data_IF_801903626308
#
_entry.id   IF_801903626308
#
_cell.length_a   1.000
_cell.length_b   1.000
_cell.length_c   1.000
_cell.angle_alpha   90.00
_cell.angle_beta   90.00
_cell.angle_gamma   90.00
#
_symmetry.space_group_name_H-M   'P 1'
#
loop_
_entity.id
_entity.type
_entity.pdbx_description
1 polymer ?
#
# COMPACT_ATOMS: atom_id res chain seq x y z
N UNK A 1 -60.01 54.86 1.76
CA UNK A 1 -58.45 55.05 1.91
C UNK A 1 -58.11 54.59 3.29
N UNK A 2 -56.96 53.91 2.86
CA UNK A 2 -56.36 52.46 3.94
C UNK A 2 -56.16 51.56 3.64
N UNK A 3 -55.12 50.72 2.68
CA UNK A 3 -53.74 50.49 3.03
C UNK A 3 -54.00 49.57 4.31
N UNK A 4 -53.57 48.39 3.48
CA UNK A 4 -52.29 47.14 4.20
C UNK A 4 -52.70 46.28 5.21
N UNK A 5 -51.87 45.26 4.65
CA UNK A 5 -50.67 44.42 5.64
C UNK A 5 -51.75 42.77 5.78
N UNK A 6 -51.74 42.16 4.84
CA UNK A 6 -51.74 40.98 5.02
C UNK A 6 -50.00 39.80 4.92
N UNK A 7 -49.59 39.10 5.93
CA UNK A 7 -48.00 38.67 5.91
C UNK A 7 -47.72 37.13 4.53
N UNK A 8 -46.39 37.79 4.09
CA UNK A 8 -45.85 37.14 3.85
C UNK A 8 -44.58 36.95 4.23
N UNK A 9 -44.41 35.97 5.23
CA UNK A 9 -42.80 35.76 5.76
C UNK A 9 -42.18 34.77 5.56
N UNK A 10 -41.49 34.38 4.23
CA UNK A 10 -40.95 33.26 3.38
C UNK A 10 -39.42 34.18 3.78
N UNK A 11 -38.75 33.09 5.25
CA UNK A 11 -37.43 33.75 5.01
C UNK A 11 -36.87 32.55 6.53
N UNK A 12 -35.84 31.26 5.75
CA UNK A 12 -35.22 30.06 6.13
C UNK A 12 -34.95 30.81 6.78
N UNK A 13 -34.77 29.84 7.95
CA UNK A 13 -33.82 29.62 9.42
C UNK A 13 -33.07 28.45 8.70
N UNK A 14 -32.19 29.37 8.20
CA UNK A 14 -30.49 28.18 7.78
C UNK A 14 -29.75 28.72 9.40
N UNK A 15 -29.26 28.34 9.70
CA UNK A 15 -28.56 28.25 10.93
C UNK A 15 -27.61 27.26 10.27
N UNK A 16 -26.78 28.13 9.51
CA UNK A 16 -25.57 27.49 9.10
C UNK A 16 -24.48 27.38 10.54
N UNK A 17 -24.27 26.30 10.99
CA UNK A 17 -23.44 25.57 11.57
C UNK A 17 -22.05 25.63 10.52
N UNK A 18 -21.66 27.32 10.93
CA UNK A 18 -20.30 27.12 10.58
C UNK A 18 -18.75 26.55 11.26
N UNK A 19 -18.98 25.47 10.90
CA UNK A 19 -17.52 24.92 11.66
C UNK A 19 -16.70 25.79 11.34
N UNK A 20 -16.10 26.11 12.73
CA UNK A 20 -14.85 27.43 12.09
C UNK A 20 -13.63 26.37 11.87
N UNK A 21 -13.01 26.12 10.82
CA UNK A 21 -11.73 25.26 10.59
C UNK A 21 -10.86 26.55 11.56
N UNK A 22 -10.05 25.70 12.30
CA UNK A 22 -8.67 26.72 12.65
C UNK A 22 -8.22 27.25 11.89
N UNK A 23 -8.44 29.13 11.70
CA UNK A 23 -7.83 29.73 10.98
C UNK A 23 -5.87 29.71 10.69
N UNK A 24 -5.21 29.53 10.11
CA UNK A 24 -3.91 29.00 10.15
C UNK A 24 -3.20 30.47 9.79
N UNK A 25 -2.20 30.45 10.71
CA UNK A 25 -1.82 31.67 11.30
C UNK A 25 -0.09 31.46 10.72
N UNK A 26 0.30 32.40 10.04
CA UNK A 26 1.84 32.35 9.06
C UNK A 26 2.77 33.27 10.07
N UNK A 27 3.85 32.73 10.19
CA UNK A 27 4.68 31.21 9.76
C UNK A 27 4.28 30.48 10.24
N UNK A 28 4.08 29.45 9.35
CA UNK A 28 2.94 28.01 10.02
C UNK A 28 4.31 27.08 9.70
N UNK A 29 4.52 25.90 10.75
CA UNK A 29 5.54 25.21 10.78
C UNK A 29 4.52 23.47 11.04
N UNK A 30 4.45 23.02 9.33
CA UNK A 30 4.25 21.69 9.51
C UNK A 30 5.25 20.62 9.68
N UNK A 31 5.12 20.70 11.13
CA UNK A 31 5.99 19.66 11.94
C UNK A 31 5.79 17.90 11.00
N UNK A 32 7.16 17.77 11.10
CA UNK A 32 6.81 15.66 10.69
C UNK A 32 7.87 15.51 11.37
N UNK A 33 8.35 14.28 12.62
CA UNK A 33 8.92 13.60 12.82
C UNK A 33 8.59 12.36 12.07
N UNK A 34 9.88 11.68 11.84
CA UNK A 34 10.28 10.17 11.33
C UNK A 34 11.38 10.02 12.55
N UNK A 35 11.38 8.32 12.45
CA UNK A 35 12.79 7.86 13.10
C UNK A 35 13.36 6.38 12.48
N UNK A 36 14.22 6.89 12.39
CA UNK A 36 15.68 6.21 11.51
C UNK A 36 15.82 4.83 12.59
N UNK A 37 15.15 3.61 12.33
CA UNK A 37 15.74 2.37 13.25
C UNK A 37 16.19 1.12 12.77
N UNK A 38 17.44 0.82 13.98
CA UNK A 38 18.10 -0.69 13.34
C UNK A 38 16.93 -1.58 12.96
N UNK A 39 17.80 -2.70 12.53
CA UNK A 39 17.34 -3.80 11.77
C UNK A 39 17.47 -4.61 12.58
N UNK A 40 16.28 -5.43 13.08
CA UNK A 40 16.01 -6.76 14.26
C UNK A 40 17.23 -7.36 13.64
N UNK A 41 17.36 -8.14 14.85
CA UNK A 41 18.26 -9.60 13.89
C UNK A 41 17.60 -10.98 13.91
N UNK A 42 17.51 -12.01 13.00
CA UNK A 42 16.98 -12.57 12.61
C UNK A 42 16.51 -13.52 14.11
N UNK A 43 15.62 -13.89 14.40
CA UNK A 43 15.68 -14.90 15.70
C UNK A 43 15.93 -16.68 15.30
N UNK A 44 16.42 -16.97 16.30
CA UNK A 44 16.76 -18.21 16.03
C UNK A 44 15.97 -18.79 15.60
N UNK A 45 16.25 -20.63 15.31
CA UNK A 45 14.49 -21.43 14.79
C UNK A 45 13.90 -21.81 15.48
N UNK A 46 13.83 -21.07 17.19
CA UNK A 46 12.65 -21.17 18.06
C UNK A 46 11.43 -19.87 18.14
N UNK A 47 11.90 -19.35 17.05
CA UNK A 47 11.36 -18.11 17.05
C UNK A 47 11.34 -16.86 18.32
N UNK A 48 12.40 -17.14 19.09
CA UNK A 48 12.48 -16.02 20.61
C UNK A 48 13.57 -15.05 19.65
N UNK A 49 13.24 -14.13 19.85
CA UNK A 49 13.92 -12.70 19.41
C UNK A 49 14.74 -12.25 20.70
N UNK A 50 16.25 -12.71 20.22
CA UNK A 50 17.13 -11.95 20.91
C UNK A 50 17.00 -10.69 20.91
N UNK A 51 15.90 -10.22 21.95
CA UNK A 51 15.71 -9.05 22.35
C UNK A 51 16.99 -8.35 22.75
N UNK A 52 17.50 -7.45 22.03
CA UNK A 52 18.52 -6.16 22.67
C UNK A 52 20.21 -7.04 22.84
N UNK A 53 21.25 -7.53 21.92
CA UNK A 53 22.43 -7.22 22.00
C UNK A 53 22.87 -7.19 21.08
N UNK A 54 22.69 -6.08 20.31
CA UNK A 54 23.56 -5.19 19.82
C UNK A 54 24.37 -4.89 21.10
N UNK A 55 25.00 -4.76 21.69
CA UNK A 55 25.68 -4.28 22.68
C UNK A 55 25.46 -2.75 22.72
N UNK A 56 25.03 -2.03 23.69
CA UNK A 56 24.76 -0.86 23.71
C UNK A 56 25.90 0.08 23.08
N UNK A 57 27.16 -0.85 23.46
CA UNK A 57 28.69 -0.39 22.42
C UNK A 57 28.75 -0.57 21.37
N UNK A 58 27.86 -0.86 20.65
CA UNK A 58 28.15 -1.24 19.20
C UNK A 58 27.03 0.03 18.54
N UNK A 59 28.09 1.31 18.04
CA UNK A 59 27.92 2.09 17.30
C UNK A 59 27.58 1.45 16.17
N UNK A 60 26.52 1.60 15.32
CA UNK A 60 26.12 1.71 14.04
C UNK A 60 25.55 2.83 13.73
N UNK A 61 26.52 3.53 12.57
CA UNK A 61 25.52 4.36 11.78
C UNK A 61 25.44 4.28 10.60
N UNK A 62 24.78 5.59 9.82
CA UNK A 62 24.61 6.03 8.33
C UNK A 62 25.57 6.97 8.31
N UNK A 63 26.51 6.55 7.19
CA UNK A 63 27.86 7.10 6.46
C UNK A 63 27.78 7.12 4.85
N UNK A 64 29.26 7.89 4.47
CA UNK A 64 29.20 8.31 3.43
C UNK A 64 29.09 6.85 2.64
N UNK A 65 28.87 7.00 1.44
CA UNK A 65 28.27 5.83 0.97
C UNK A 65 28.88 6.50 -1.13
N UNK A 66 28.68 5.82 -1.60
CA UNK A 66 29.31 5.64 -3.07
C UNK A 66 28.10 5.31 -4.22
N UNK A 67 27.80 6.41 -5.29
CA UNK A 67 26.62 5.91 -6.24
C UNK A 67 27.41 5.93 -7.51
N UNK A 68 27.86 4.82 -8.17
CA UNK A 68 29.08 4.55 -9.50
C UNK A 68 30.43 5.22 -8.61
N UNK A 69 30.94 5.94 -9.68
CA UNK A 69 32.26 6.72 -8.96
C UNK A 69 31.91 8.70 -8.72
N UNK A 70 30.71 8.50 -8.11
CA UNK A 70 30.80 9.54 -7.11
C UNK A 70 30.15 9.67 -5.48
N UNK A 71 30.24 10.49 -5.09
CA UNK A 71 29.62 10.16 -3.48
C UNK A 71 28.03 10.41 -3.99
N UNK A 72 27.71 9.41 -2.78
CA UNK A 72 26.01 9.52 -3.13
C UNK A 72 25.47 10.97 -1.98
N UNK A 73 24.57 11.38 -2.97
CA UNK A 73 23.96 12.65 -2.53
C UNK A 73 23.01 12.77 -2.30
N UNK A 74 22.58 12.92 -0.97
CA UNK A 74 20.93 12.99 -0.93
C UNK A 74 19.69 14.16 -1.17
N UNK A 75 20.14 15.09 -1.84
CA UNK A 75 19.53 16.11 -1.92
C UNK A 75 19.68 16.67 -3.80
N UNK A 76 18.66 17.05 -4.60
CA UNK A 76 18.98 17.24 -5.78
C UNK A 76 20.05 17.98 -5.72
N UNK A 77 20.12 18.93 -7.21
CA UNK A 77 21.28 19.96 -7.49
C UNK A 77 20.83 21.41 -6.61
N UNK A 78 19.21 21.69 -7.06
CA UNK A 78 18.82 22.81 -6.59
C UNK A 78 18.53 22.94 -4.96
N UNK A 79 18.07 21.94 -4.12
CA UNK A 79 18.06 21.87 -2.86
C UNK A 79 19.46 21.83 -1.88
N UNK A 80 20.34 20.83 -2.96
CA UNK A 80 21.90 21.59 -2.33
C UNK A 80 21.93 23.00 -2.19
N UNK A 81 22.04 23.76 -3.29
CA UNK A 81 22.09 25.08 -3.46
C UNK A 81 20.91 25.88 -2.43
N UNK A 82 20.09 25.79 -2.40
CA UNK A 82 18.38 26.24 -1.23
C UNK A 82 19.47 25.48 0.15
N UNK A 83 19.54 24.39 0.48
CA UNK A 83 19.69 24.03 2.16
C UNK A 83 21.59 23.98 2.78
N UNK A 84 22.09 23.62 1.71
CA UNK A 84 23.35 23.37 2.01
C UNK A 84 23.92 24.49 2.35
N UNK A 85 23.77 25.56 1.90
CA UNK A 85 24.46 26.60 2.53
C UNK A 85 24.26 27.39 3.51
N UNK A 86 23.04 26.49 4.54
CA UNK A 86 22.54 27.02 6.12
C UNK A 86 23.83 25.99 6.77
N UNK A 87 23.86 24.88 6.28
CA UNK A 87 25.22 23.90 7.30
C UNK A 87 26.30 24.15 6.83
N UNK A 88 26.89 24.25 5.73
CA UNK A 88 28.49 24.47 5.48
C UNK A 88 28.76 25.81 5.38
N UNK A 89 27.82 26.66 5.31
CA UNK A 89 28.19 28.16 5.36
C UNK A 89 28.62 29.14 4.38
N UNK A 90 28.99 28.14 3.08
CA UNK A 90 28.92 28.93 1.74
C UNK A 90 28.15 29.15 0.53
N UNK A 91 27.86 29.71 0.24
CA UNK A 91 27.68 30.54 -0.86
C UNK A 91 27.40 29.43 -2.09
N UNK A 92 26.36 29.02 -2.68
CA UNK A 92 26.53 28.23 -3.90
C UNK A 92 27.11 29.27 -5.19
N UNK A 93 27.53 30.61 -5.40
CA UNK A 93 28.50 30.91 -6.48
C UNK A 93 29.33 30.73 -5.88
N UNK A 94 30.24 30.63 -4.79
CA UNK A 94 31.56 30.34 -4.45
C UNK A 94 32.29 29.43 -5.56
N UNK A 95 33.43 29.63 -5.90
CA UNK A 95 34.40 29.10 -6.09
C UNK A 95 34.76 26.99 -5.99
N UNK A 96 34.71 27.68 -4.22
CA UNK A 96 34.42 26.45 -3.80
C UNK A 96 33.38 25.46 -3.20
N UNK A 97 32.22 25.78 -3.96
CA UNK A 97 30.95 25.15 -3.70
C UNK A 97 31.15 23.80 -4.21
N UNK A 98 31.60 22.91 -5.33
CA UNK A 98 31.30 21.91 -5.22
C UNK A 98 32.71 21.34 -4.40
N UNK A 99 33.76 21.75 -4.07
CA UNK A 99 34.45 21.02 -3.15
C UNK A 99 33.84 20.71 -2.00
N UNK A 100 33.21 22.02 -1.12
CA UNK A 100 32.60 21.64 -0.19
C UNK A 100 31.51 21.26 0.33
N UNK A 101 30.90 20.74 -0.81
CA UNK A 101 29.32 19.95 -1.01
C UNK A 101 29.55 18.61 -0.82
N UNK A 102 31.13 18.21 -1.62
CA UNK A 102 31.28 17.35 -1.89
C UNK A 102 31.98 16.49 -0.76
N UNK A 103 32.69 17.64 0.13
CA UNK A 103 33.13 17.04 1.08
C UNK A 103 32.19 17.18 2.47
N UNK A 104 30.96 17.76 2.32
CA UNK A 104 29.95 17.25 3.31
C UNK A 104 29.08 15.85 3.29
N UNK A 105 29.17 15.71 1.89
CA UNK A 105 28.91 14.10 1.57
C UNK A 105 29.67 13.01 1.87
N UNK A 106 30.78 13.23 1.59
CA UNK A 106 32.48 12.26 2.15
C UNK A 106 32.11 11.67 3.33
N UNK A 107 31.84 13.44 4.11
CA UNK A 107 32.25 13.14 5.73
C UNK A 107 30.37 12.72 6.49
N UNK A 108 29.75 12.74 5.27
CA UNK A 108 27.96 12.42 6.27
C UNK A 108 28.46 11.29 7.20
N UNK A 109 28.17 11.82 8.67
CA UNK A 109 28.25 10.25 9.68
C UNK A 109 27.22 10.85 10.71
N UNK A 110 26.54 9.85 11.35
CA UNK A 110 24.91 10.00 11.82
C UNK A 110 25.11 8.60 12.56
N UNK A 111 25.18 8.49 14.08
CA UNK A 111 25.24 7.39 15.14
C UNK A 111 23.83 6.74 15.04
N UNK A 112 23.06 6.00 14.88
CA UNK A 112 21.78 5.38 15.14
C UNK A 112 22.05 5.04 16.38
N UNK A 113 20.95 5.70 17.68
CA UNK A 113 20.68 4.86 18.81
C UNK A 113 19.80 3.55 18.68
N UNK A 114 20.13 2.63 19.87
CA UNK A 114 18.92 1.61 19.60
C UNK A 114 17.63 2.01 19.85
N UNK A 115 16.96 2.90 20.42
CA UNK A 115 15.78 3.15 20.66
C UNK A 115 15.44 4.11 19.05
N UNK A 116 16.23 4.04 18.04
CA UNK A 116 15.98 4.95 16.73
C UNK A 116 16.58 6.33 16.87
N UNK A 117 16.92 6.83 15.81
CA UNK A 117 17.19 8.04 15.84
C UNK A 117 16.28 9.04 15.29
N UNK A 118 15.57 9.59 16.22
CA UNK A 118 13.99 10.88 15.88
C UNK A 118 14.57 12.00 15.12
N UNK A 119 14.16 12.41 13.75
CA UNK A 119 14.50 13.53 13.03
C UNK A 119 13.69 14.04 12.51
N UNK A 120 13.24 15.53 13.02
CA UNK A 120 12.55 16.87 12.72
C UNK A 120 12.41 16.87 10.96
N UNK A 121 11.78 16.59 10.32
CA UNK A 121 11.96 16.39 8.99
C UNK A 121 10.58 17.77 8.53
N UNK A 122 9.90 18.35 9.52
CA UNK A 122 9.04 19.33 9.12
C UNK A 122 9.20 20.24 8.00
N UNK A 123 8.24 21.21 7.39
CA UNK A 123 8.84 22.47 6.64
C UNK A 123 8.11 23.62 7.02
N UNK A 124 8.75 24.49 7.43
CA UNK A 124 7.61 25.69 7.71
C UNK A 124 7.58 26.46 6.32
N UNK A 125 6.14 27.43 6.47
CA UNK A 125 6.05 28.18 5.70
C UNK A 125 5.73 29.27 5.67
N UNK A 126 6.04 30.60 4.67
CA UNK A 126 5.96 31.83 5.32
C UNK A 126 4.48 32.82 4.94
N UNK A 127 3.80 31.98 3.99
CA UNK A 127 2.91 32.13 3.04
C UNK A 127 1.46 31.00 2.77
N UNK A 128 0.54 31.54 3.02
CA UNK A 128 -0.49 30.33 2.59
C UNK A 128 -0.37 29.35 0.94
N UNK A 129 0.48 30.63 0.22
CA UNK A 129 0.66 30.00 -1.33
C UNK A 129 1.57 28.86 -1.59
N UNK A 130 2.45 29.59 -0.68
CA UNK A 130 3.50 27.90 -0.36
C UNK A 130 3.40 27.05 0.63
N UNK A 131 2.49 27.21 1.57
CA UNK A 131 2.02 25.86 1.89
C UNK A 131 0.75 25.20 0.93
N UNK A 132 -0.08 25.70 0.19
CA UNK A 132 -1.07 25.24 -1.00
C UNK A 132 0.04 24.50 -1.98
N UNK A 133 0.57 25.40 -2.09
CA UNK A 133 1.90 24.40 -2.92
C UNK A 133 2.77 23.47 -2.93
N UNK A 134 2.37 22.75 -1.63
CA UNK A 134 2.84 21.79 -1.05
C UNK A 134 2.62 20.47 -1.19
N UNK A 135 2.75 20.03 -2.65
CA UNK A 135 2.28 18.44 -3.13
C UNK A 135 3.01 17.39 -2.50
N UNK A 136 3.55 17.23 -1.59
CA UNK A 136 4.23 16.25 -0.67
C UNK A 136 3.42 14.92 -0.70
N UNK A 137 2.55 14.98 -1.08
CA UNK A 137 1.23 13.96 -1.24
C UNK A 137 1.31 13.34 -2.44
N UNK A 138 1.87 13.87 -3.81
CA UNK A 138 1.45 13.11 -4.93
C UNK A 138 3.28 12.81 -5.86
N UNK A 139 3.23 11.73 -5.18
CA UNK A 139 4.42 11.08 -5.97
C UNK A 139 6.11 11.46 -5.71
N UNK A 140 6.84 10.84 -5.40
CA UNK A 140 8.38 10.68 -4.68
C UNK A 140 8.24 9.74 -4.98
N UNK A 141 7.92 9.00 -6.65
CA UNK A 141 7.79 7.49 -6.86
C UNK A 141 9.40 7.41 -7.51
N UNK A 142 9.78 8.32 -8.36
CA UNK A 142 11.15 8.44 -9.14
C UNK A 142 11.66 9.14 -9.46
N UNK A 143 12.03 10.03 -8.48
CA UNK A 143 13.41 11.13 -9.02
C UNK A 143 13.26 12.04 -10.18
N UNK A 144 11.78 12.53 -10.34
CA UNK A 144 10.90 13.38 -11.50
C UNK A 144 10.53 14.72 -10.77
N UNK A 145 11.08 15.17 -9.52
CA UNK A 145 11.20 16.74 -9.70
C UNK A 145 9.65 17.07 -9.37
N UNK A 146 8.75 17.03 -8.13
CA UNK A 146 8.44 18.19 -7.81
C UNK A 146 8.80 18.56 -6.64
N UNK A 147 9.78 19.09 -6.79
CA UNK A 147 10.73 19.41 -5.75
C UNK A 147 9.42 20.74 -5.14
N UNK A 148 9.83 20.97 -3.19
CA UNK A 148 9.08 21.26 -2.83
C UNK A 148 10.18 22.32 -2.37
N UNK A 149 10.61 23.39 -3.37
CA UNK A 149 10.91 24.54 -3.41
C UNK A 149 10.46 26.17 -2.58
N UNK A 150 9.62 25.36 -1.66
CA UNK A 150 8.70 26.12 -0.81
C UNK A 150 8.83 26.63 0.42
N UNK A 151 8.54 25.16 0.92
CA UNK A 151 9.21 24.97 2.17
C UNK A 151 10.62 25.30 2.75
N UNK A 152 10.57 25.80 3.70
CA UNK A 152 11.88 26.16 4.61
C UNK A 152 11.94 24.84 5.72
N UNK A 153 12.97 23.83 5.57
CA UNK A 153 13.46 23.04 6.78
C UNK A 153 13.00 23.74 8.14
N UNK A 154 12.66 22.85 9.12
CA UNK A 154 12.48 23.34 10.29
C UNK A 154 13.80 23.08 11.01
N UNK A 155 14.11 21.77 10.58
CA UNK A 155 15.71 21.05 11.04
C UNK A 155 16.25 20.96 9.97
N UNK A 156 17.31 22.04 9.40
CA UNK A 156 17.97 21.42 7.96
C UNK A 156 18.82 20.24 7.88
N UNK A 157 19.71 20.00 9.22
CA UNK A 157 20.21 18.86 9.53
C UNK A 157 19.67 17.75 9.24
N UNK A 158 18.15 17.66 10.07
CA UNK A 158 17.60 16.48 9.98
C UNK A 158 17.00 16.06 8.80
N UNK A 159 16.38 17.15 8.34
CA UNK A 159 15.91 17.24 6.57
C UNK A 159 17.07 16.53 5.77
N UNK A 160 18.11 17.10 5.91
CA UNK A 160 19.08 16.50 5.24
C UNK A 160 19.82 14.95 5.18
N UNK A 161 20.05 14.55 6.42
CA UNK A 161 20.41 13.65 6.90
C UNK A 161 18.81 12.03 6.08
N UNK A 162 17.25 12.55 6.98
CA UNK A 162 16.28 11.79 6.34
C UNK A 162 16.14 12.38 4.80
N UNK A 163 16.30 12.91 3.69
CA UNK A 163 16.61 13.06 2.21
C UNK A 163 17.76 11.84 1.81
N UNK A 164 18.94 11.99 2.43
CA UNK A 164 20.11 10.55 2.69
C UNK A 164 19.87 9.48 2.51
N UNK A 165 19.06 9.52 3.60
CA UNK A 165 18.23 8.27 3.86
C UNK A 165 17.61 7.37 3.30
N UNK A 166 16.89 7.84 2.30
CA UNK A 166 15.68 7.64 1.52
C UNK A 166 16.70 6.98 -0.09
N UNK A 167 17.61 7.52 0.03
CA UNK A 167 18.54 7.13 -0.86
C UNK A 167 20.18 5.53 -0.83
N UNK A 168 19.83 5.64 0.29
CA UNK A 168 20.94 4.81 1.16
C UNK A 168 20.61 3.36 0.72
N UNK A 169 21.65 2.72 0.54
CA UNK A 169 20.94 1.75 0.07
C UNK A 169 21.39 0.57 1.49
N UNK A 170 21.59 0.75 2.89
CA UNK A 170 21.55 0.30 4.13
C UNK A 170 20.23 0.55 4.71
N UNK A 171 19.21 1.61 3.80
CA UNK A 171 18.21 1.95 4.93
C UNK A 171 17.08 1.91 4.08
N UNK A 172 15.94 0.79 4.24
CA UNK A 172 14.50 0.90 3.80
C UNK A 172 13.50 1.65 3.74
N UNK A 173 13.11 2.52 2.65
CA UNK A 173 12.07 3.39 2.68
C UNK A 173 10.79 3.09 3.71
N UNK A 174 10.50 1.73 3.57
CA UNK A 174 8.96 1.05 4.27
C UNK A 174 9.66 -0.19 5.12
N UNK A 175 8.71 -0.58 5.66
CA UNK A 175 8.90 -1.63 7.18
C UNK A 175 8.84 -3.18 6.22
N UNK A 176 8.53 -3.05 5.19
CA UNK A 176 8.25 -4.61 4.06
C UNK A 176 9.54 -4.44 3.62
N UNK A 177 9.98 -3.87 3.33
CA UNK A 177 11.73 -3.59 2.44
C UNK A 177 12.61 -4.19 3.33
N UNK A 178 12.77 -4.25 4.48
CA UNK A 178 13.63 -4.49 5.11
C UNK A 178 14.83 -5.95 4.96
N UNK A 179 13.68 -6.72 4.62
CA UNK A 179 14.40 -8.24 4.09
C UNK A 179 14.86 -8.02 2.42
N UNK A 180 14.56 -7.01 1.91
CA UNK A 180 14.31 -7.12 0.67
C UNK A 180 16.32 -7.53 0.00
N UNK A 181 17.12 -6.95 1.15
CA UNK A 181 18.89 -6.96 0.78
C UNK A 181 18.95 -7.32 1.90
N UNK A 182 20.19 -8.26 1.82
CA UNK A 182 21.11 -8.56 3.40
C UNK A 182 22.17 -7.31 4.00
N UNK A 183 22.39 -5.97 3.07
CA UNK A 183 22.76 -5.26 2.96
C UNK A 183 21.60 -4.01 3.82
N UNK A 184 20.75 -4.10 4.15
CA UNK A 184 19.89 -3.35 4.96
C UNK A 184 20.38 -3.60 6.49
N UNK A 185 20.38 -2.26 7.02
CA UNK A 185 20.96 -2.35 8.38
C UNK A 185 19.50 -1.27 9.40
N UNK A 186 18.97 -0.34 8.27
CA UNK A 186 18.02 0.61 9.12
C UNK A 186 16.64 0.73 8.45
N UNK A 187 15.71 0.85 8.84
CA UNK A 187 14.50 1.09 7.84
C UNK A 187 14.22 2.47 8.74
N UNK A 188 13.20 3.78 7.50
CA UNK A 188 12.69 4.72 7.98
C UNK A 188 11.28 4.07 8.57
N UNK A 189 10.91 4.72 9.89
CA UNK A 189 9.67 4.61 10.77
C UNK A 189 9.19 6.03 10.93
N UNK A 190 7.59 5.89 10.57
CA UNK A 190 6.75 7.01 10.99
C UNK A 190 5.23 6.61 11.45
N UNK A 191 5.00 7.09 12.70
CA UNK A 191 3.89 6.36 13.08
C UNK A 191 2.54 6.73 12.54
N UNK A 192 2.52 7.80 11.73
CA UNK A 192 1.59 8.25 10.82
C UNK A 192 1.33 7.40 9.58
N UNK A 193 2.63 6.41 9.34
CA UNK A 193 2.67 5.42 8.36
C UNK A 193 1.82 4.64 8.28
N UNK A 194 2.48 4.10 9.88
CA UNK A 194 2.33 2.93 10.50
C UNK A 194 0.64 2.66 10.54
N UNK A 195 0.13 3.85 11.39
CA UNK A 195 -1.50 3.94 11.27
C UNK A 195 -2.80 3.94 10.57
N UNK A 196 -1.46 4.54 9.28
CA UNK A 196 -2.65 4.45 8.25
C UNK A 196 -2.44 3.23 7.47
N UNK A 197 -1.69 2.56 7.21
CA UNK A 197 -1.39 0.79 6.76
C UNK A 197 -2.07 0.19 7.68
N UNK A 198 -2.25 0.36 8.86
CA UNK A 198 -3.30 -0.62 10.01
C UNK A 198 -4.60 0.14 9.89
N UNK A 199 -4.77 1.17 9.89
CA UNK A 199 -6.08 1.95 9.68
C UNK A 199 -6.64 1.32 7.90
N UNK A 200 -5.57 1.08 7.08
CA UNK A 200 -5.99 0.41 5.41
C UNK A 200 -6.33 -0.92 5.66
N UNK A 201 -5.66 -1.60 6.52
CA UNK A 201 -5.94 -3.19 6.79
C UNK A 201 -7.01 -3.30 8.02
N UNK A 202 -7.82 -2.64 8.64
CA UNK A 202 -8.74 -2.41 9.32
C UNK A 202 -9.82 -2.16 8.50
N UNK A 203 -9.58 -1.16 7.68
CA UNK A 203 -10.88 -0.82 6.68
C UNK A 203 -10.90 -2.13 5.48
N UNK A 204 -10.22 -2.69 5.57
CA UNK A 204 -10.29 -4.06 4.35
C UNK A 204 -10.96 -4.78 4.86
N UNK A 205 -10.60 -5.04 6.31
CA UNK A 205 -11.17 -6.43 7.02
C UNK A 205 -13.05 -6.06 7.63
N UNK A 206 -13.26 -4.65 7.69
CA UNK A 206 -14.62 -4.20 7.86
C UNK A 206 -15.39 -3.91 6.50
N UNK A 207 -14.51 -4.41 5.53
CA UNK A 207 -15.27 -3.94 4.27
C UNK A 207 -15.83 -5.99 4.01
N UNK A 208 -14.76 -6.99 4.03
CA UNK A 208 -14.99 -7.86 3.60
C UNK A 208 -15.98 -8.72 4.53
N UNK A 209 -15.64 -8.25 5.85
CA UNK A 209 -17.28 -8.31 7.08
C UNK A 209 -18.16 -8.24 6.76
N UNK A 210 -18.70 -6.85 6.68
CA UNK A 210 -19.88 -6.44 5.79
C UNK A 210 -20.15 -7.14 4.73
N UNK A 211 -19.39 -7.55 3.56
CA UNK A 211 -19.47 -8.45 2.57
C UNK A 211 -20.02 -9.71 3.04
N UNK A 212 -19.60 -10.34 3.57
CA UNK A 212 -19.48 -11.82 4.27
C UNK A 212 -21.22 -11.77 5.31
N UNK A 213 -21.23 -10.97 5.89
CA UNK A 213 -22.25 -10.48 6.55
C UNK A 213 -24.17 -10.45 5.89
N UNK A 214 -23.30 -9.50 4.95
CA UNK A 214 -24.92 -9.16 4.14
C UNK A 214 -24.99 -10.14 3.25
N UNK A 215 -24.08 -11.07 3.05
CA UNK A 215 -24.73 -12.56 2.11
C UNK A 215 -24.51 -13.56 2.04
N UNK A 216 -24.37 -13.93 3.70
CA UNK A 216 -24.55 -14.99 4.57
C UNK A 216 -25.49 -16.16 4.29
N UNK A 217 -26.80 -15.39 4.45
CA UNK A 217 -28.08 -15.82 3.57
C UNK A 217 -28.24 -16.70 2.38
N UNK A 218 -27.24 -16.21 1.31
CA UNK A 218 -27.52 -16.17 -0.03
C UNK A 218 -25.89 -17.77 0.15
N UNK A 219 -26.72 -19.21 -0.09
CA UNK A 219 -25.83 -20.39 0.20
C UNK A 219 -25.50 -20.85 -1.59
N UNK A 220 -25.90 -19.68 -2.46
CA UNK A 220 -25.52 -20.27 -3.87
C UNK A 220 -24.14 -19.19 -4.32
N UNK A 221 -24.57 -17.75 -3.69
CA UNK A 221 -22.87 -16.79 -3.49
C UNK A 221 -21.99 -17.27 -2.63
N UNK A 222 -22.09 -18.37 -1.17
CA UNK A 222 -21.49 -19.50 -0.68
C UNK A 222 -20.69 -20.21 -1.19
N UNK A 223 -21.44 -21.17 -2.22
CA UNK A 223 -20.83 -22.28 -2.43
C UNK A 223 -19.76 -21.41 -3.86
N UNK A 224 -20.57 -20.47 -4.52
CA UNK A 224 -19.75 -19.65 -6.03
C UNK A 224 -18.16 -19.17 -5.43
N UNK A 225 -18.70 -18.68 -4.31
CA UNK A 225 -17.77 -17.66 -3.60
C UNK A 225 -16.37 -19.06 -2.95
N UNK A 226 -16.70 -19.77 -2.27
CA UNK A 226 -15.32 -21.11 -2.05
C UNK A 226 -15.05 -21.92 -3.16
N UNK A 227 -15.66 -22.41 -3.87
CA UNK A 227 -15.33 -22.76 -5.81
C UNK A 227 -14.19 -22.11 -5.88
N UNK A 228 -14.29 -20.50 -6.22
CA UNK A 228 -13.34 -20.19 -6.71
C UNK A 228 -11.92 -19.78 -6.05
N UNK A 229 -12.07 -19.43 -4.56
CA UNK A 229 -11.14 -19.91 -3.68
C UNK A 229 -10.26 -20.76 -3.77
N UNK A 230 -11.19 -21.86 -3.72
CA UNK A 230 -10.21 -22.94 -3.64
C UNK A 230 -9.68 -23.15 -4.58
N UNK A 231 -10.16 -23.10 -5.81
CA UNK A 231 -9.29 -23.43 -7.39
C UNK A 231 -8.33 -22.65 -7.24
N UNK A 232 -7.62 -21.00 -6.80
CA UNK A 232 -6.39 -20.55 -6.09
C UNK A 232 -6.10 -20.48 -5.42
N UNK A 233 -6.16 -21.29 -4.30
CA UNK A 233 -5.94 -21.56 -3.22
C UNK A 233 -4.15 -23.04 -3.20
N UNK A 234 -3.45 -22.76 -3.37
CA UNK A 234 -2.32 -23.51 -3.60
C UNK A 234 -2.11 -24.56 -2.56
N UNK A 235 -2.41 -24.38 -1.14
CA UNK A 235 -1.95 -24.88 0.41
C UNK A 235 -2.69 -26.57 0.55
N UNK A 236 -4.31 -26.68 -0.79
CA UNK A 236 -4.97 -28.01 -0.84
C UNK A 236 -5.57 -27.87 0.33
N UNK A 237 -5.62 -27.28 1.16
CA UNK A 237 -6.27 -27.26 2.90
C UNK A 237 -7.94 -27.48 2.27
N UNK A 238 -8.52 -26.85 1.36
CA UNK A 238 -9.79 -27.48 0.68
C UNK A 238 -9.50 -27.75 -0.80
N UNK A 239 -10.33 -28.95 -1.12
CA UNK A 239 -10.23 -29.30 -2.86
C UNK A 239 -11.58 -28.68 -3.14
N UNK A 240 -11.64 -28.78 -4.41
CA UNK A 240 -13.18 -28.88 -5.31
C UNK A 240 -13.97 -29.99 -4.78
N UNK A 241 -13.55 -31.26 -4.53
CA UNK A 241 -13.94 -32.24 -4.42
C UNK A 241 -14.51 -32.45 -2.84
N UNK A 242 -13.69 -32.17 -1.79
CA UNK A 242 -14.40 -32.01 -0.68
C UNK A 242 -15.49 -30.32 -0.31
N UNK A 243 -15.65 -30.05 -1.55
CA UNK A 243 -16.61 -28.63 -1.34
C UNK A 243 -18.15 -29.30 -1.60
N UNK A 244 -17.92 -30.40 -2.24
CA UNK A 244 -19.18 -30.70 -2.70
C UNK A 244 -19.51 -32.07 -1.49
N UNK A 245 -18.99 -32.49 -0.70
CA UNK A 245 -19.40 -33.34 0.52
C UNK A 245 -19.04 -32.20 1.87
N UNK A 246 -18.89 -30.99 1.71
CA UNK A 246 -19.05 -30.61 2.79
C UNK A 246 -20.92 -30.13 3.44
N UNK A 247 -21.05 -29.93 4.55
CA UNK A 247 -22.49 -29.43 5.34
C UNK A 247 -21.58 -28.02 5.37
N UNK A 248 -23.31 -27.33 5.40
CA UNK A 248 -22.89 -26.17 5.40
C UNK A 248 -22.62 -24.98 6.46
N UNK A 249 -22.36 -25.77 7.53
CA UNK A 249 -21.36 -25.52 8.48
C UNK A 249 -20.64 -25.01 8.27
N UNK A 250 -19.81 -26.80 7.97
CA UNK A 250 -18.03 -26.76 6.94
C UNK A 250 -18.31 -25.71 6.13
N UNK A 251 -19.23 -25.22 5.08
CA UNK A 251 -19.04 -24.13 4.14
C UNK A 251 -18.87 -22.60 4.73
N UNK A 252 -19.69 -22.48 6.17
CA UNK A 252 -19.42 -21.13 6.67
C UNK A 252 -18.18 -21.10 7.65
N UNK A 253 -17.84 -22.20 7.81
CA UNK A 253 -16.71 -22.33 8.76
C UNK A 253 -15.40 -21.72 7.25
N UNK A 254 -15.40 -22.45 6.42
CA UNK A 254 -14.26 -22.60 5.37
C UNK A 254 -14.34 -20.88 4.66
N UNK A 255 -15.34 -20.30 4.53
CA UNK A 255 -15.68 -19.27 3.82
C UNK A 255 -14.95 -17.79 4.86
N UNK A 256 -15.33 -18.15 6.10
CA UNK A 256 -14.95 -17.17 7.36
C UNK A 256 -13.21 -17.32 7.45
N UNK A 257 -12.32 -18.83 7.56
CA UNK A 257 -10.71 -18.80 7.34
C UNK A 257 -10.58 -17.96 5.94
N UNK A 258 -11.11 -18.27 4.89
CA UNK A 258 -10.53 -17.63 3.37
C UNK A 258 -10.99 -15.76 4.11
N UNK A 259 -11.96 -15.59 4.24
CA UNK A 259 -11.89 -14.18 4.74
C UNK A 259 -10.76 -13.40 5.90
N UNK A 260 -10.51 -14.33 7.08
CA UNK A 260 -9.73 -14.10 8.08
C UNK A 260 -7.93 -14.27 7.40
N UNK A 261 -8.00 -15.18 6.44
CA UNK A 261 -6.56 -15.64 6.37
C UNK A 261 -5.98 -14.37 4.89
N UNK A 262 -7.01 -14.23 4.14
CA UNK A 262 -6.77 -13.14 2.94
C UNK A 262 -8.06 -12.24 2.34
N UNK A 263 -8.32 -10.97 3.31
CA UNK A 263 -9.18 -10.42 3.02
C UNK A 263 -9.15 -9.73 1.86
N UNK A 264 -8.65 -9.28 1.33
CA UNK A 264 -8.06 -8.47 -0.24
C UNK A 264 -8.89 -9.87 -1.23
N UNK A 265 -8.22 -10.96 -1.09
CA UNK A 265 -8.65 -11.95 -1.85
C UNK A 265 -10.55 -12.09 -1.92
N UNK A 266 -11.12 -12.36 -0.77
CA UNK A 266 -12.07 -12.19 -0.41
C UNK A 266 -13.39 -11.48 -1.07
N UNK A 267 -12.80 -10.35 -0.83
CA UNK A 267 -13.38 -9.42 -1.11
C UNK A 267 -13.38 -9.14 -3.08
N UNK A 268 -12.88 -9.65 -3.53
CA UNK A 268 -12.07 -9.65 -5.10
C UNK A 268 -12.70 -10.40 -5.46
N UNK A 269 -13.39 -11.25 -5.21
CA UNK A 269 -14.02 -13.02 -5.69
C UNK A 269 -15.83 -12.43 -5.31
N UNK A 270 -15.93 -12.07 -4.02
CA UNK A 270 -16.96 -12.46 -3.66
C UNK A 270 -17.94 -10.83 -4.43
N UNK A 271 -17.18 -9.99 -4.54
CA UNK A 271 -17.62 -8.79 -5.68
C UNK A 271 -17.81 -9.08 -6.82
N UNK A 272 -16.99 -10.22 -7.06
CA UNK A 272 -16.79 -10.07 -8.44
C UNK A 272 -18.23 -10.36 -9.18
N UNK A 273 -18.56 -10.01 -10.46
CA UNK A 273 -20.14 -9.70 -11.23
C UNK A 273 -20.06 -10.74 -12.18
N UNK A 274 -19.02 -11.83 -12.27
CA UNK A 274 -19.20 -12.96 -13.27
C UNK A 274 -18.93 -13.90 -11.90
N UNK A 275 -18.70 -13.97 -10.81
CA UNK A 275 -18.81 -15.18 -9.80
C UNK A 275 -19.57 -16.21 -10.18
N UNK A 276 -20.32 -16.36 -10.69
CA UNK A 276 -21.34 -17.50 -10.76
C UNK A 276 -20.75 -18.06 -11.83
N UNK A 277 -20.51 -17.12 -13.21
CA UNK A 277 -19.94 -17.93 -14.54
C UNK A 277 -18.47 -18.28 -14.32
N UNK A 278 -17.56 -17.65 -13.09
CA UNK A 278 -16.37 -18.31 -12.52
C UNK A 278 -16.75 -20.02 -12.03
N UNK A 279 -17.58 -19.40 -10.94
CA UNK A 279 -17.53 -20.95 -10.30
C UNK A 279 -18.10 -22.22 -11.18
N UNK A 280 -19.13 -21.90 -12.30
CA UNK A 280 -19.62 -22.51 -13.19
C UNK A 280 -18.52 -23.59 -14.40
N UNK A 281 -17.44 -22.53 -14.39
CA UNK A 281 -16.03 -23.12 -15.50
C UNK A 281 -15.20 -23.84 -14.40
N UNK A 282 -14.87 -23.75 -13.04
CA UNK A 282 -14.23 -24.57 -12.24
C UNK A 282 -14.92 -25.73 -11.89
N UNK A 283 -16.32 -25.73 -11.41
CA UNK A 283 -17.34 -26.66 -11.56
C UNK A 283 -17.17 -28.10 -13.05
N UNK A 284 -17.02 -27.36 -13.96
CA UNK A 284 -16.64 -28.13 -15.28
C UNK A 284 -15.52 -28.44 -15.39
N UNK A 285 -14.31 -28.05 -14.72
CA UNK A 285 -12.84 -28.61 -14.55
C UNK A 285 -12.81 -29.48 -13.39
N UNK A 286 -13.57 -29.45 -12.06
CA UNK A 286 -13.82 -30.25 -11.48
C UNK A 286 -14.21 -31.55 -12.04
N UNK A 287 -15.46 -31.65 -12.63
CA UNK A 287 -16.23 -32.60 -13.27
C UNK A 287 -15.35 -33.43 -14.62
N UNK A 288 -13.78 -32.54 -15.25
CA UNK A 288 -12.77 -33.35 -16.14
C UNK A 288 -14.03 -32.86 -17.69
N UNK A 289 -15.15 -31.88 -17.25
CA UNK A 289 -15.88 -31.51 -19.05
C UNK A 289 -14.68 -30.67 -19.74
N UNK A 290 -14.32 -29.55 -18.90
CA UNK A 290 -13.31 -28.45 -19.08
C UNK A 290 -11.74 -28.83 -18.62
N UNK A 291 -10.89 -28.24 -19.65
CA UNK A 291 -9.42 -28.95 -18.78
C UNK A 291 -8.95 -27.81 -18.68
N UNK A 292 -8.25 -27.35 -17.81
CA UNK A 292 -7.28 -26.79 -17.47
C UNK A 292 -5.68 -27.67 -17.88
N UNK A 293 -5.32 -26.54 -18.74
CA UNK A 293 -3.61 -27.47 -19.18
C UNK A 293 -2.73 -27.20 -18.11
N UNK A 294 -1.72 -28.49 -17.46
CA UNK A 294 -0.88 -28.67 -16.56
C UNK A 294 0.39 -27.11 -16.25
N UNK A 295 0.30 -27.23 -15.16
CA UNK A 295 1.04 -25.65 -14.89
C UNK A 295 0.50 -24.69 -16.22
N UNK A 296 -0.49 -24.21 -16.46
CA UNK A 296 -0.73 -22.93 -17.44
C UNK A 296 -2.08 -22.75 -16.96
N UNK A 297 -2.62 -21.42 -17.26
CA UNK A 297 -3.59 -20.82 -17.05
C UNK A 297 -4.90 -21.13 -18.28
N UNK A 298 -4.71 -21.92 -19.21
CA UNK A 298 -5.24 -21.77 -20.53
C UNK A 298 -6.40 -23.14 -20.07
N UNK A 299 -7.23 -22.64 -20.53
CA UNK A 299 -8.78 -23.71 -20.24
C UNK A 299 -9.09 -23.72 -21.92
N UNK A 300 -8.92 -25.47 -21.88
CA UNK A 300 -9.61 -26.09 -23.35
C UNK A 300 -11.36 -26.74 -22.83
N UNK A 301 -12.08 -26.89 -24.18
CA UNK A 301 -12.80 -28.03 -24.10
C UNK A 301 -12.86 -28.54 -25.54
N UNK A 302 -12.67 -29.81 -25.40
CA UNK A 302 -12.53 -30.56 -27.11
C UNK A 302 -11.11 -30.02 -27.86
N UNK A 303 -10.28 -29.77 -27.09
CA UNK A 303 -8.90 -29.22 -27.59
C UNK A 303 -8.96 -28.19 -28.01
N UNK A 304 -9.81 -27.46 -28.44
CA UNK A 304 -9.78 -25.98 -28.55
C UNK A 304 -9.62 -25.01 -27.16
N UNK A 305 -8.91 -23.89 -27.70
CA UNK A 305 -8.74 -23.16 -25.89
C UNK A 305 -9.82 -22.17 -26.09
N UNK A 306 -10.72 -21.94 -24.67
CA UNK A 306 -11.58 -21.07 -24.86
C UNK A 306 -11.32 -19.67 -24.37
N UNK A 307 -9.99 -19.55 -23.34
CA UNK A 307 -9.20 -18.91 -22.87
C UNK A 307 -7.80 -18.99 -22.60
N UNK A 308 -7.09 -18.37 -22.14
CA UNK A 308 -5.78 -18.08 -21.92
C UNK A 308 -5.78 -18.09 -20.62
N UNK A 309 -6.86 -17.72 -19.87
CA UNK A 309 -7.10 -17.49 -18.00
C UNK A 309 -8.69 -17.65 -17.91
N UNK A 310 -9.14 -17.45 -16.72
CA UNK A 310 -10.19 -17.87 -16.35
C UNK A 310 -11.02 -16.69 -16.57
N UNK A 311 -10.56 -15.43 -16.32
CA UNK A 311 -11.61 -14.10 -17.40
C UNK A 311 -11.36 -14.42 -18.81
N UNK A 312 -10.65 -14.70 -19.83
CA UNK A 312 -10.64 -14.98 -21.03
C UNK A 312 -12.25 -15.76 -21.11
N UNK A 313 -11.98 -16.97 -20.53
CA UNK A 313 -13.04 -18.12 -20.48
C UNK A 313 -14.08 -17.30 -20.35
N UNK A 314 -14.45 -16.50 -19.19
CA UNK A 314 -15.68 -15.82 -18.96
C UNK A 314 -15.81 -15.15 -19.96
N UNK A 315 -15.39 -14.22 -20.89
CA UNK A 315 -15.15 -13.55 -21.80
C UNK A 315 -15.49 -14.79 -22.74
N UNK A 316 -15.38 -15.96 -23.16
CA UNK A 316 -15.90 -16.51 -24.23
C UNK A 316 -17.30 -16.95 -23.98
N UNK A 317 -17.42 -17.58 -23.13
CA UNK A 317 -18.75 -18.27 -22.20
C UNK A 317 -19.84 -17.18 -22.21
N UNK A 318 -19.67 -15.66 -22.12
CA UNK A 318 -20.32 -14.38 -22.19
C UNK A 318 -21.04 -13.48 -23.29
N UNK A 319 -20.32 -14.53 -24.57
CA UNK A 319 -19.97 -13.89 -25.94
C UNK A 319 -21.77 -15.09 -25.99
N UNK A 320 -22.81 -13.89 -26.87
CA UNK A 320 -23.89 -14.87 -27.58
C UNK A 320 -23.30 -15.78 -28.54
N UNK A 321 -22.29 -15.57 -29.26
CA UNK A 321 -22.17 -16.55 -30.51
C UNK A 321 -21.36 -18.26 -29.44
N UNK A 322 -21.08 -17.84 -28.66
CA UNK A 322 -20.30 -18.68 -28.18
C UNK A 322 -21.57 -19.68 -26.94
N UNK A 323 -22.88 -19.07 -27.36
CA UNK A 323 -24.42 -19.51 -26.64
C UNK A 323 -24.40 -21.49 -26.97
N UNK A 324 -24.06 -22.20 -27.44
CA UNK A 324 -24.24 -23.34 -27.70
C UNK A 324 -23.18 -24.28 -26.94
N UNK A 325 -22.02 -23.88 -26.70
CA UNK A 325 -21.17 -24.80 -26.06
C UNK A 325 -21.28 -24.15 -24.22
N UNK A 326 -22.01 -23.28 -23.71
CA UNK A 326 -22.35 -22.74 -22.85
C UNK A 326 -23.37 -23.71 -22.04
N UNK A 327 -24.36 -23.75 -23.25
CA UNK A 327 -25.76 -24.83 -23.24
C UNK A 327 -24.84 -26.67 -23.34
N UNK A 328 -24.39 -26.82 -24.23
CA UNK A 328 -23.35 -28.38 -23.77
C UNK A 328 -22.63 -28.59 -22.82
N UNK A 329 -22.10 -27.48 -22.34
CA UNK A 329 -21.17 -27.73 -20.64
C UNK A 329 -22.52 -27.81 -19.71
N UNK A 330 -23.32 -26.62 -19.71
CA UNK A 330 -24.32 -27.13 -18.91
C UNK A 330 -25.23 -28.68 -18.43
N UNK A 331 -25.47 -28.92 -19.56
CA UNK A 331 -25.89 -30.18 -19.86
C UNK A 331 -25.17 -31.14 -19.36
N UNK A 332 -23.68 -31.09 -19.94
CA UNK A 332 -22.68 -32.41 -18.95
C UNK A 332 -22.34 -32.22 -17.84
N UNK A 333 -22.68 -31.12 -17.49
CA UNK A 333 -22.76 -30.77 -15.53
C UNK A 333 -23.40 -31.33 -15.16
N UNK A 334 -24.95 -31.68 -15.36
CA UNK A 334 -26.49 -32.11 -15.28
C UNK A 334 -26.28 -33.04 -15.68
N UNK A 335 -25.35 -34.00 -15.98
CA UNK A 335 -25.38 -35.86 -16.13
C UNK A 335 -24.80 -36.36 -14.96
N UNK A 336 -25.81 -37.39 -14.53
CA UNK A 336 -25.37 -37.86 -12.83
C UNK A 336 -23.77 -38.89 -13.23
#
# INVERSE_FOLDING_TARGET
>A
MENNNKPQNKGNNETQNETSQPKIQFPYNAYNKVVIKRKPIPTNGKGETIIGQIPEEFKIKIGSSYRGNSVLRGLTILEEKRFLPIIIGISPDSPNWESSTRDYWNNISKDVPLNGLELEVGLRYDNAEDLNHDNRLQEDLEFKSKVNLKGIPINPADYILWRYCRVYSRVANDLEDINKSAKIEFYIYSKNKETEAKKAILNLEKEANKLYYTSLADREWINHTLRVLISLDKSNKYTALSLESMSEDEKDIAINEYLKNNPSLFLAIGKDKNLQTKSFIESCITKNILQRIPNTSVITFEAETIGNNLDEAVTFLNNPKNGTVKETLKARLNTP
#
